data_IF_274161545479
#
_entry.id   IF_274161545479
#
_cell.length_a   1.000
_cell.length_b   1.000
_cell.length_c   1.000
_cell.angle_alpha   90.00
_cell.angle_beta   90.00
_cell.angle_gamma   90.00
#
_symmetry.space_group_name_H-M   'P 1'
#
loop_
_entity.id
_entity.type
_entity.pdbx_description
1 polymer ?
#
# COMPACT_ATOMS: atom_id res chain seq x y z
N UNK A 1 -15.33 -13.97 -5.00
CA UNK A 1 -13.53 -14.36 -5.21
C UNK A 1 -13.02 -13.66 -4.09
N UNK A 2 -12.86 -14.96 -3.32
CA UNK A 2 -11.75 -14.73 -1.86
C UNK A 2 -10.91 -14.15 -2.19
N UNK A 3 -10.51 -13.44 -0.73
CA UNK A 3 -9.53 -12.37 -0.67
C UNK A 3 -8.02 -12.53 -1.05
N UNK A 4 -7.63 -13.78 -1.15
CA UNK A 4 -6.45 -14.56 -1.69
C UNK A 4 -6.77 -14.57 -3.39
N UNK A 5 -7.82 -15.03 -3.68
CA UNK A 5 -8.01 -14.96 -5.09
C UNK A 5 -7.51 -13.62 -5.92
N UNK A 6 -8.06 -12.13 -5.17
CA UNK A 6 -7.75 -11.12 -5.75
C UNK A 6 -6.06 -10.92 -5.86
N UNK A 7 -5.54 -10.87 -4.67
CA UNK A 7 -4.24 -10.67 -4.22
C UNK A 7 -3.07 -11.51 -5.76
N UNK A 8 -3.59 -12.82 -5.29
CA UNK A 8 -2.93 -13.67 -6.23
C UNK A 8 -3.22 -13.14 -8.18
N UNK A 9 -4.45 -12.51 -8.58
CA UNK A 9 -4.76 -12.38 -9.82
C UNK A 9 -3.97 -10.93 -9.90
N UNK A 10 -4.02 -9.70 -9.21
CA UNK A 10 -3.10 -8.39 -9.47
C UNK A 10 -1.57 -8.70 -9.04
N UNK A 11 -0.97 -9.96 -8.07
CA UNK A 11 0.52 -10.11 -8.19
C UNK A 11 1.19 -10.71 -9.68
N UNK A 12 0.17 -11.52 -10.15
CA UNK A 12 0.36 -11.73 -11.56
C UNK A 12 0.14 -11.30 -12.48
N UNK A 13 -0.70 -10.31 -12.70
CA UNK A 13 -0.67 -9.24 -13.68
C UNK A 13 0.14 -8.03 -13.80
N UNK A 14 0.71 -7.58 -12.03
CA UNK A 14 2.02 -7.09 -12.24
C UNK A 14 3.57 -7.94 -12.48
N UNK A 15 3.49 -8.95 -12.52
CA UNK A 15 4.69 -9.46 -12.38
C UNK A 15 4.98 -9.54 -14.38
N UNK A 16 3.41 -9.87 -14.77
CA UNK A 16 3.65 -9.82 -16.65
C UNK A 16 3.74 -8.20 -17.00
N UNK A 17 3.84 -7.56 -16.32
CA UNK A 17 3.82 -6.30 -16.56
C UNK A 17 5.81 -5.63 -16.40
N UNK A 18 5.97 -5.79 -15.06
CA UNK A 18 7.48 -6.20 -14.92
C UNK A 18 8.09 -7.10 -15.90
N UNK A 19 7.95 -7.93 -16.67
CA UNK A 19 8.68 -8.84 -17.45
C UNK A 19 8.33 -8.50 -19.02
N UNK A 20 7.49 -7.65 -19.23
CA UNK A 20 7.09 -6.85 -20.75
C UNK A 20 7.58 -5.98 -20.44
N UNK A 21 7.65 -4.48 -19.32
CA UNK A 21 8.53 -3.59 -19.40
C UNK A 21 10.17 -4.10 -19.16
N UNK A 22 10.37 -5.25 -19.08
CA UNK A 22 12.33 -5.45 -18.86
C UNK A 22 11.90 -6.03 -20.31
N UNK A 23 11.42 -6.59 -21.23
CA UNK A 23 11.62 -7.48 -22.23
C UNK A 23 11.76 -6.18 -23.16
N UNK A 24 10.95 -5.19 -23.26
CA UNK A 24 10.85 -4.00 -24.40
C UNK A 24 12.43 -3.14 -24.05
N UNK A 25 12.63 -3.13 -22.71
CA UNK A 25 13.55 -1.89 -22.65
C UNK A 25 14.87 -2.44 -22.71
N UNK A 26 15.24 -3.62 -22.16
CA UNK A 26 16.87 -4.64 -22.44
C UNK A 26 17.08 -5.21 -24.04
N UNK A 27 15.64 -6.06 -24.25
CA UNK A 27 15.60 -6.89 -25.66
C UNK A 27 16.36 -8.25 -25.04
N UNK A 28 16.10 -7.94 -23.59
CA UNK A 28 16.37 -9.44 -23.14
C UNK A 28 16.51 -9.42 -22.04
N UNK A 29 16.29 -10.76 -21.08
CA UNK A 29 15.69 -10.90 -19.62
C UNK A 29 17.35 -9.91 -18.70
N UNK A 30 17.12 -9.16 -18.50
CA UNK A 30 18.45 -8.37 -17.44
C UNK A 30 17.96 -8.52 -16.25
N UNK A 31 18.47 -9.39 -15.11
CA UNK A 31 18.25 -10.08 -14.08
C UNK A 31 18.30 -8.81 -13.08
N UNK A 32 18.50 -7.82 -13.09
CA UNK A 32 19.04 -6.96 -11.90
C UNK A 32 18.33 -5.83 -12.34
N UNK A 33 17.58 -5.45 -13.87
CA UNK A 33 15.72 -4.82 -13.69
C UNK A 33 14.67 -5.39 -13.40
N UNK A 34 14.79 -6.73 -13.36
CA UNK A 34 13.52 -7.42 -13.11
C UNK A 34 13.55 -7.21 -11.24
N UNK A 35 14.74 -7.85 -10.53
CA UNK A 35 14.66 -6.90 -9.35
C UNK A 35 14.77 -5.79 -8.72
N UNK A 36 15.39 -4.40 -9.62
CA UNK A 36 14.87 -3.38 -9.62
C UNK A 36 13.29 -2.86 -8.99
N UNK A 37 12.71 -2.58 -10.48
CA UNK A 37 11.79 -3.33 -10.63
C UNK A 37 10.74 -3.59 -9.80
N UNK A 38 10.95 -4.49 -9.64
CA UNK A 38 10.13 -5.33 -8.45
C UNK A 38 10.36 -4.96 -7.00
N UNK A 39 11.52 -4.11 -6.69
CA UNK A 39 11.65 -3.95 -5.22
C UNK A 39 10.71 -2.76 -5.10
N UNK A 40 11.11 -1.77 -6.33
CA UNK A 40 10.20 -0.55 -6.25
C UNK A 40 9.01 -0.11 -6.07
N UNK A 41 8.20 -1.03 -6.95
CA UNK A 41 7.11 -1.31 -6.84
C UNK A 41 6.14 -2.13 -5.43
N UNK A 42 6.86 -3.26 -5.16
CA UNK A 42 6.74 -3.88 -3.55
C UNK A 42 6.79 -2.31 -2.55
N UNK A 43 8.01 -1.26 -2.73
CA UNK A 43 8.07 -0.40 -1.25
C UNK A 43 6.50 0.37 -1.48
N UNK A 44 6.60 0.85 -3.12
CA UNK A 44 5.20 1.93 -3.09
C UNK A 44 4.09 1.29 -3.06
N UNK A 45 4.09 -0.36 -2.55
CA UNK A 45 2.91 -0.42 -1.98
C UNK A 45 2.61 -0.87 -1.01
N UNK A 46 3.95 -1.26 0.13
CA UNK A 46 4.27 -1.29 1.26
C UNK A 46 3.95 0.05 2.00
N UNK A 47 4.66 1.39 1.24
CA UNK A 47 4.26 2.67 1.89
C UNK A 47 2.81 2.60 1.75
N UNK A 48 1.89 2.37 0.97
CA UNK A 48 0.81 2.90 0.86
C UNK A 48 -0.35 2.08 2.10
N UNK A 49 0.46 0.42 1.89
CA UNK A 49 0.04 -0.10 3.18
C UNK A 49 -0.18 0.30 4.74
N UNK A 50 1.19 0.55 4.66
CA UNK A 50 1.41 1.36 6.26
C UNK A 50 0.67 2.38 6.07
N UNK A 51 0.58 3.03 5.20
CA UNK A 51 -0.10 4.70 5.22
C UNK A 51 -1.75 4.96 5.88
N UNK A 52 -2.40 3.11 5.14
CA UNK A 52 -3.75 2.81 5.09
C UNK A 52 -3.69 2.22 6.50
N UNK A 53 -2.59 1.60 6.76
CA UNK A 53 -2.68 1.12 8.27
C UNK A 53 -2.99 1.95 9.62
N UNK A 54 -1.82 3.32 9.42
CA UNK A 54 -1.75 4.49 10.16
C UNK A 54 -2.82 4.97 10.24
N UNK A 55 -3.82 5.22 8.79
CA UNK A 55 -5.31 5.67 9.11
C UNK A 55 -6.16 5.08 9.74
N UNK A 56 -6.49 3.59 9.64
CA UNK A 56 -7.23 3.02 10.26
C UNK A 56 -6.67 2.77 12.19
N UNK A 57 -5.31 3.07 12.75
CA UNK A 57 -5.83 3.07 13.69
C UNK A 57 -6.13 3.92 14.46
N UNK A 58 -6.74 5.21 13.86
CA UNK A 58 -7.33 5.83 15.17
C UNK A 58 -6.34 7.36 15.30
N UNK A 59 -5.48 7.11 14.56
CA UNK A 59 -4.44 8.30 14.91
C UNK A 59 -5.19 9.40 14.09
N UNK A 60 -5.71 9.37 12.87
CA UNK A 60 -6.42 10.44 12.10
C UNK A 60 -7.84 11.07 13.16
N UNK A 61 -8.72 10.05 13.50
CA UNK A 61 -9.45 10.31 14.48
C UNK A 61 -8.72 11.14 15.67
N UNK A 62 -8.09 10.26 16.40
CA UNK A 62 -7.56 11.62 17.82
C UNK A 62 -7.27 12.85 17.10
N UNK A 63 -6.07 13.01 16.26
CA UNK A 63 -6.01 14.37 15.59
C UNK A 63 -7.64 15.28 15.70
N UNK A 64 -8.04 14.42 14.66
CA UNK A 64 -9.58 15.43 14.83
C UNK A 64 -10.46 15.71 15.97
N UNK A 65 -10.67 14.24 16.60
CA UNK A 65 -10.79 15.01 18.56
C UNK A 65 -10.34 16.23 18.79
N UNK A 66 -8.93 16.36 18.61
CA UNK A 66 -8.56 17.26 19.63
C UNK A 66 -8.13 18.89 18.63
N UNK A 67 -8.68 18.51 17.12
CA UNK A 67 -8.22 19.99 16.34
C UNK A 67 -9.83 19.97 16.85
N UNK A 68 -11.26 19.33 16.91
CA UNK A 68 -12.38 19.79 17.02
C UNK A 68 -13.03 20.38 18.39
N UNK A 69 -12.03 19.75 19.50
CA UNK A 69 -12.28 20.14 20.76
C UNK A 69 -11.60 21.49 20.85
N UNK A 70 -10.27 21.97 19.99
CA UNK A 70 -9.73 23.38 20.27
C UNK A 70 -10.78 24.61 19.34
N UNK A 71 -11.03 23.81 18.32
CA UNK A 71 -11.85 24.87 17.57
C UNK A 71 -13.58 24.98 17.72
N UNK A 72 -13.66 23.83 18.94
CA UNK A 72 -14.94 24.24 19.90
C UNK A 72 -14.78 25.20 20.79
N UNK A 73 -13.65 25.20 21.77
CA UNK A 73 -13.24 26.29 22.42
C UNK A 73 -13.32 27.58 21.89
N UNK A 74 -12.99 28.03 20.35
CA UNK A 74 -12.62 29.34 19.88
C UNK A 74 -14.02 29.36 19.42
N UNK A 75 -15.34 28.88 19.06
CA UNK A 75 -16.60 29.31 18.31
C UNK A 75 -17.62 29.23 18.73
N UNK A 76 -17.75 28.74 19.77
CA UNK A 76 -19.22 28.42 20.90
C UNK A 76 -20.28 27.72 20.01
N UNK A 77 -20.26 26.94 18.92
CA UNK A 77 -21.60 27.15 18.17
C UNK A 77 -21.18 25.00 17.95
N UNK A 78 -22.46 24.61 17.86
CA UNK A 78 -22.91 23.47 17.88
C UNK A 78 -22.37 23.15 16.12
N UNK A 79 -21.74 22.27 15.81
CA UNK A 79 -21.59 21.81 14.25
C UNK A 79 -21.57 20.29 14.06
N UNK A 80 -21.85 20.18 12.67
CA UNK A 80 -23.05 18.75 12.23
C UNK A 80 -21.92 17.36 12.32
N UNK A 81 -23.02 16.23 12.26
CA UNK A 81 -22.44 15.15 12.30
C UNK A 81 -21.54 14.60 12.51
N UNK A 82 -20.88 13.88 13.13
CA UNK A 82 -19.47 13.28 13.43
C UNK A 82 -19.37 11.84 12.40
N UNK A 83 -18.95 12.28 11.08
CA UNK A 83 -18.78 10.54 10.79
C UNK A 83 -16.59 10.67 10.84
N UNK A 84 -16.29 9.85 11.60
CA UNK A 84 -14.98 9.16 12.18
C UNK A 84 -14.35 8.47 10.62
N UNK A 85 -12.74 9.34 10.05
CA UNK A 85 -12.44 8.93 8.79
C UNK A 85 -11.74 7.17 9.42
N UNK A 86 -11.79 6.72 10.59
CA UNK A 86 -11.75 5.33 10.46
C UNK A 86 -12.56 4.11 10.10
N UNK A 87 -13.61 5.22 10.28
CA UNK A 87 -15.24 4.10 9.77
C UNK A 87 -15.02 4.24 7.88
N UNK A 88 -14.34 4.82 6.69
CA UNK A 88 -14.41 5.15 6.00
C UNK A 88 -13.08 4.23 5.24
N UNK A 89 -11.91 4.26 6.22
CA UNK A 89 -10.63 3.47 5.97
C UNK A 89 -11.11 1.93 6.43
N UNK A 90 -12.04 1.46 7.13
CA UNK A 90 -12.29 -0.01 7.28
C UNK A 90 -12.40 -1.12 6.37
N UNK A 91 -12.09 -0.28 5.00
CA UNK A 91 -11.97 -1.74 3.93
C UNK A 91 -10.13 -1.67 3.58
N UNK A 92 -9.75 -2.62 4.22
CA UNK A 92 -8.49 -3.50 3.98
C UNK A 92 -7.05 -3.29 3.41
N UNK A 93 -6.70 -2.72 4.40
CA UNK A 93 -5.12 -2.30 4.17
C UNK A 93 -4.44 -2.97 4.17
N UNK A 94 -4.58 -4.51 4.85
CA UNK A 94 -3.80 -6.00 4.34
C UNK A 94 -3.46 -6.19 3.32
N UNK A 95 -4.48 -5.95 2.20
CA UNK A 95 -4.31 -6.05 0.97
C UNK A 95 -3.23 -5.57 0.34
N UNK A 96 -2.75 -4.13 0.22
CA UNK A 96 -1.76 -3.35 -0.47
C UNK A 96 -0.55 -3.93 0.74
N UNK A 97 -0.93 -3.94 1.50
CA UNK A 97 0.36 -4.45 2.53
C UNK A 97 0.74 -5.93 2.43
N UNK A 98 0.20 -6.79 2.32
CA UNK A 98 0.38 -8.30 1.61
C UNK A 98 1.08 -7.90 0.05
N UNK A 99 0.55 -7.39 -0.57
CA UNK A 99 0.92 -7.25 -2.24
C UNK A 99 2.52 -6.51 -1.82
N UNK A 100 2.91 -5.52 -1.28
CA UNK A 100 4.08 -4.99 -0.94
C UNK A 100 4.95 -5.63 -0.22
N UNK A 101 4.64 -6.71 0.51
CA UNK A 101 5.62 -7.70 0.89
C UNK A 101 5.49 -8.92 0.03
N UNK A 102 4.97 -8.99 -0.58
CA UNK A 102 5.67 -10.44 -1.56
C UNK A 102 6.15 -9.95 -2.42
N UNK A 103 6.48 -8.64 -3.25
CA UNK A 103 7.03 -7.87 -3.77
C UNK A 103 8.69 -8.03 -3.23
N UNK A 104 8.56 -7.64 -2.70
CA UNK A 104 9.87 -7.23 -1.93
C UNK A 104 10.62 -8.58 -1.44
N UNK A 105 10.03 -9.33 -0.86
CA UNK A 105 10.62 -11.13 -0.71
C UNK A 105 11.11 -11.51 -1.98
N UNK A 106 10.20 -11.01 -2.66
CA UNK A 106 10.67 -12.10 -4.24
C UNK A 106 11.29 -11.38 -4.98
N UNK A 107 11.69 -9.92 -4.56
CA UNK A 107 13.17 -9.12 -5.29
C UNK A 107 13.92 -8.99 -4.29
N UNK A 108 13.98 -9.79 -2.85
CA UNK A 108 15.26 -10.14 -2.01
C UNK A 108 15.39 -11.23 -1.97
N UNK A 109 14.68 -12.27 -2.28
CA UNK A 109 14.81 -14.02 -3.20
C UNK A 109 16.01 -13.96 -4.02
N UNK A 110 15.33 -13.26 -5.32
CA UNK A 110 15.82 -12.65 -6.79
C UNK A 110 17.38 -12.24 -6.51
N UNK A 111 17.49 -11.47 -5.17
CA UNK A 111 18.82 -11.13 -5.58
C UNK A 111 19.36 -11.69 -4.54
N UNK A 112 18.96 -12.66 -3.82
CA UNK A 112 20.18 -13.81 -3.20
C UNK A 112 20.49 -15.14 -4.06
N UNK A 113 19.81 -14.96 -4.88
CA UNK A 113 19.72 -16.08 -6.18
C UNK A 113 20.84 -15.47 -7.17
N UNK A 114 21.26 -14.57 -7.58
CA UNK A 114 21.92 -14.41 -8.35
C UNK A 114 23.01 -13.59 -7.81
N UNK A 115 23.14 -13.45 -6.69
CA UNK A 115 24.57 -13.35 -6.05
C UNK A 115 25.03 -14.97 -5.83
#
# INVERSE_FOLDING_TARGET
MSQLKKIGLTSTVILLAIFLYSFIRTGGMDSLIIINTSFYIGLFFFVIGAFISTLQSGFFDFFQKTMKKKMRQLRNQQTPTYIPYSKIFQKKPFYWFSVGVIFIFLSVALLLLTT
#
